data_IF_274994366714
#
_entry.id   IF_274994366714
#
_cell.length_a   1.000
_cell.length_b   1.000
_cell.length_c   1.000
_cell.angle_alpha   90.00
_cell.angle_beta   90.00
_cell.angle_gamma   90.00
#
_symmetry.space_group_name_H-M   'P 1'
#
loop_
_entity.id
_entity.type
_entity.pdbx_description
1 polymer ?
#
# COMPACT_ATOMS: atom_id res chain seq x y z
N UNK A 1 14.08 1.83 37.45
CA UNK A 1 13.40 0.28 37.49
C UNK A 1 14.17 -0.71 37.26
N UNK A 2 14.72 -1.70 38.26
CA UNK A 2 15.12 -3.12 37.56
C UNK A 2 14.49 -4.10 36.19
N UNK A 3 15.09 -4.73 36.11
CA UNK A 3 14.71 -5.63 35.12
C UNK A 3 13.53 -6.83 35.60
N UNK A 4 13.93 -6.83 36.76
CA UNK A 4 13.24 -7.40 37.85
C UNK A 4 12.08 -7.11 38.80
N UNK A 5 11.29 -5.83 38.30
CA UNK A 5 10.56 -5.36 38.94
C UNK A 5 9.34 -6.11 38.19
N UNK A 6 8.04 -6.54 38.22
CA UNK A 6 7.01 -6.74 37.76
C UNK A 6 6.40 -5.80 37.07
N UNK A 7 6.24 -4.31 37.29
CA UNK A 7 6.12 -3.70 36.44
C UNK A 7 6.87 -3.12 34.96
N UNK A 8 8.27 -4.10 35.11
CA UNK A 8 9.05 -3.86 34.24
C UNK A 8 8.20 -4.68 33.24
N UNK A 9 8.63 -6.09 33.62
CA UNK A 9 7.60 -6.67 32.37
C UNK A 9 6.57 -6.18 32.07
N UNK A 10 5.76 -5.75 32.75
CA UNK A 10 4.10 -5.13 32.58
C UNK A 10 4.10 -4.05 30.97
N UNK A 11 5.29 -3.29 31.43
CA UNK A 11 5.50 -2.45 30.89
C UNK A 11 6.24 -2.57 29.06
N UNK A 12 7.15 -3.35 29.39
CA UNK A 12 7.49 -4.09 28.19
C UNK A 12 6.71 -4.78 27.01
N UNK A 13 5.49 -5.84 27.84
CA UNK A 13 4.75 -6.49 26.83
C UNK A 13 3.80 -5.12 26.70
N UNK A 14 3.36 -4.52 27.31
CA UNK A 14 2.79 -3.26 26.57
C UNK A 14 2.78 -2.83 25.47
N UNK A 15 4.40 -2.23 25.39
CA UNK A 15 5.33 -1.72 24.37
C UNK A 15 5.35 -2.80 23.14
N UNK A 16 5.41 -4.05 23.33
CA UNK A 16 5.27 -4.89 22.36
C UNK A 16 4.29 -5.44 21.87
N UNK A 17 2.96 -5.10 22.46
CA UNK A 17 1.19 -4.76 22.18
C UNK A 17 1.23 -3.51 21.42
N UNK A 18 1.86 -2.19 21.38
CA UNK A 18 1.15 -1.31 20.86
C UNK A 18 2.41 -0.80 19.97
N UNK A 19 3.67 -1.25 20.01
CA UNK A 19 4.47 -0.88 18.75
C UNK A 19 4.56 -1.77 17.89
N UNK A 20 3.70 -1.41 16.95
CA UNK A 20 4.05 -2.54 15.53
C UNK A 20 4.72 -2.00 14.37
N UNK A 21 6.01 -3.03 14.10
CA UNK A 21 6.77 -2.17 13.46
C UNK A 21 5.89 -1.78 12.02
N UNK A 22 6.62 -0.56 11.45
CA UNK A 22 5.71 0.17 9.88
C UNK A 22 6.86 0.39 9.69
N UNK A 23 6.55 0.61 8.09
CA UNK A 23 7.91 0.95 7.20
C UNK A 23 7.05 2.96 6.81
N UNK A 24 8.22 3.47 7.50
CA UNK A 24 8.43 4.97 6.85
C UNK A 24 6.80 5.39 7.78
N UNK A 25 6.21 6.58 6.66
CA UNK A 25 5.12 7.28 6.64
C UNK A 25 3.77 6.06 6.71
N UNK A 26 2.97 5.71 7.51
CA UNK A 26 1.65 4.92 7.69
C UNK A 26 1.18 5.54 6.63
N UNK A 27 0.89 6.44 6.16
CA UNK A 27 -0.44 6.91 4.95
C UNK A 27 -0.13 6.01 3.35
N UNK A 28 1.59 6.42 2.76
CA UNK A 28 1.42 5.64 1.37
C UNK A 28 1.47 3.94 2.16
N UNK A 29 1.58 3.23 2.98
CA UNK A 29 2.12 1.96 3.38
C UNK A 29 0.34 1.19 3.84
N UNK A 30 -0.27 2.50 3.83
CA UNK A 30 -1.86 1.79 3.66
C UNK A 30 -2.10 1.74 2.52
N UNK A 31 -2.03 2.92 1.48
CA UNK A 31 -2.25 2.98 0.12
C UNK A 31 -1.78 1.61 -0.58
N UNK A 32 -0.14 1.19 -0.33
CA UNK A 32 0.21 0.14 -0.59
C UNK A 32 -0.58 -1.29 -0.58
N UNK A 33 -0.69 -1.37 1.18
CA UNK A 33 -1.63 -2.63 1.62
C UNK A 33 -2.79 -2.41 1.15
N UNK A 34 -3.73 -2.03 0.59
CA UNK A 34 -5.55 -1.80 0.22
C UNK A 34 -5.20 -2.33 -1.48
N UNK A 35 -3.97 -1.64 -2.13
CA UNK A 35 -3.34 -1.97 -3.49
C UNK A 35 -3.33 -3.30 -4.09
N UNK A 36 -2.13 -3.58 -2.97
CA UNK A 36 -1.83 -5.44 -2.94
C UNK A 36 -2.89 -6.10 -2.62
N UNK A 37 -4.09 -5.84 -1.65
CA UNK A 37 -5.36 -6.50 -1.30
C UNK A 37 -6.26 -6.21 -2.55
N UNK A 38 -6.07 -5.29 -3.59
CA UNK A 38 -6.91 -5.16 -4.34
C UNK A 38 -6.48 -6.32 -5.51
N UNK A 39 -4.88 -5.73 -6.44
CA UNK A 39 -4.42 -6.87 -6.91
C UNK A 39 -5.01 -8.95 -6.49
N UNK A 40 -4.63 -9.42 -5.21
CA UNK A 40 -4.81 -9.99 -4.83
C UNK A 40 -6.60 -10.73 -4.85
N UNK A 41 -7.39 -9.96 -4.59
CA UNK A 41 -8.39 -10.52 -4.54
C UNK A 41 -9.03 -10.39 -6.40
N UNK A 42 -8.68 -9.51 -7.30
CA UNK A 42 -8.57 -9.17 -8.69
C UNK A 42 -7.76 -10.84 -9.06
N UNK A 43 -6.56 -11.50 -8.65
CA UNK A 43 -6.64 -11.77 -9.54
C UNK A 43 -5.52 -12.43 -10.56
N UNK A 44 -4.99 -10.75 -10.81
CA UNK A 44 -4.84 -10.56 -12.05
C UNK A 44 -3.72 -9.04 -12.14
N UNK A 45 -2.83 -8.72 -12.83
CA UNK A 45 -1.87 -7.66 -13.04
C UNK A 45 -3.24 -6.32 -13.05
N UNK A 46 -3.38 -5.73 -12.39
CA UNK A 46 -4.40 -4.68 -12.79
C UNK A 46 -4.00 -4.15 -14.29
N UNK A 47 -5.36 -3.43 -15.41
CA UNK A 47 -4.84 -2.73 -16.53
C UNK A 47 -5.43 -1.15 -15.83
N UNK A 48 -5.60 -0.83 -14.97
CA UNK A 48 -6.30 0.25 -14.41
C UNK A 48 -6.34 0.59 -12.75
N UNK A 49 -6.33 1.39 -12.52
CA UNK A 49 -6.21 1.80 -10.96
C UNK A 49 -7.16 3.28 -10.62
N UNK A 50 -7.72 2.87 -9.38
CA UNK A 50 -8.35 4.37 -9.06
C UNK A 50 -8.75 4.32 -7.89
N UNK A 51 -7.66 5.29 -7.04
CA UNK A 51 -7.67 5.63 -5.64
C UNK A 51 -8.39 6.52 -4.88
N UNK A 52 -9.14 6.09 -4.42
CA UNK A 52 -9.52 7.47 -3.56
C UNK A 52 -9.50 7.40 -1.77
N UNK A 53 -8.88 8.37 -1.43
CA UNK A 53 -9.01 8.79 -0.31
C UNK A 53 -9.07 9.85 0.71
N UNK A 54 -9.29 9.85 2.11
CA UNK A 54 -9.67 11.08 2.48
C UNK A 54 -8.86 12.33 2.60
N UNK A 55 -8.66 13.77 2.90
CA UNK A 55 -8.14 14.62 2.70
C UNK A 55 -7.00 14.72 3.56
N UNK A 56 -7.02 13.82 4.28
CA UNK A 56 -5.86 14.48 5.18
C UNK A 56 -4.49 12.61 4.71
N UNK A 57 -4.91 11.39 4.45
CA UNK A 57 -4.46 10.70 3.61
C UNK A 57 -3.46 11.09 2.24
N UNK A 58 -3.94 11.95 1.56
CA UNK A 58 -3.61 12.72 0.23
C UNK A 58 -2.64 13.27 0.87
N UNK A 59 -3.25 14.55 1.61
CA UNK A 59 -1.94 15.51 2.29
C UNK A 59 -0.43 14.63 2.94
N UNK A 60 -0.73 13.78 3.33
CA UNK A 60 0.36 12.98 3.90
C UNK A 60 0.78 11.98 3.32
N UNK A 61 0.32 11.71 2.48
CA UNK A 61 0.84 10.59 1.00
C UNK A 61 1.75 11.54 -0.22
N UNK A 62 0.86 12.65 -0.63
CA UNK A 62 1.17 13.03 -1.92
C UNK A 62 2.27 13.37 -2.56
N UNK A 63 3.42 13.35 -1.36
CA UNK A 63 4.62 14.12 -1.87
C UNK A 63 5.72 12.96 -1.01
N UNK A 64 5.18 12.62 -0.52
CA UNK A 64 6.26 11.50 0.42
C UNK A 64 6.80 10.36 -0.67
N UNK A 65 8.03 9.93 0.04
CA UNK A 65 8.87 8.80 -0.44
C UNK A 65 8.62 7.75 -0.03
N UNK A 66 7.92 6.56 -1.09
CA UNK A 66 7.96 5.44 -0.66
C UNK A 66 8.83 4.61 -0.41
N UNK A 67 8.84 3.71 0.57
CA UNK A 67 10.06 3.14 1.43
C UNK A 67 10.55 1.92 0.11
N UNK A 68 11.80 1.60 -0.07
CA UNK A 68 11.67 0.44 -1.12
C UNK A 68 12.05 0.44 -2.41
N UNK A 69 11.14 1.53 -2.68
CA UNK A 69 10.93 2.15 -4.17
C UNK A 69 11.89 2.81 -5.30
N UNK A 70 13.42 3.16 -4.52
CA UNK A 70 14.46 3.82 -4.88
C UNK A 70 14.10 5.05 -5.30
N UNK A 71 13.35 5.77 -4.54
CA UNK A 71 12.69 7.22 -4.24
C UNK A 71 11.81 7.63 -5.15
N UNK A 72 10.77 6.72 -5.93
CA UNK A 72 9.70 6.93 -5.80
C UNK A 72 9.15 8.00 -4.70
N UNK A 73 7.86 8.60 -5.18
CA UNK A 73 7.04 9.51 -4.46
C UNK A 73 5.53 9.56 -4.97
N UNK A 74 4.66 9.85 -4.14
CA UNK A 74 3.03 10.14 -3.67
C UNK A 74 2.00 8.67 -3.85
N UNK A 75 0.97 9.07 -4.36
CA UNK A 75 0.01 8.23 -3.83
C UNK A 75 -0.20 7.21 -5.22
N UNK A 76 0.03 7.08 -6.40
CA UNK A 76 0.45 6.66 -7.48
C UNK A 76 1.46 5.72 -7.11
N UNK A 77 3.15 6.15 -6.28
CA UNK A 77 3.95 5.18 -6.49
C UNK A 77 3.86 4.17 -5.61
N UNK A 78 2.94 4.30 -4.28
CA UNK A 78 2.45 3.92 -3.37
C UNK A 78 1.78 2.38 -3.82
N UNK A 79 0.80 3.25 -4.39
CA UNK A 79 -0.16 2.10 -4.99
C UNK A 79 0.24 1.01 -5.90
N UNK A 80 1.44 1.57 -7.06
CA UNK A 80 2.06 0.75 -7.87
C UNK A 80 2.84 -0.23 -7.23
N UNK A 81 3.63 0.10 -6.13
CA UNK A 81 4.25 -0.62 -5.25
C UNK A 81 3.74 -1.67 -4.41
N UNK A 82 2.68 -1.29 -4.01
CA UNK A 82 1.51 -2.83 -3.34
C UNK A 82 1.01 -3.29 -4.46
N UNK A 83 0.87 -2.95 -5.88
CA UNK A 83 0.58 -4.38 -6.67
C UNK A 83 1.01 -4.77 -7.61
N UNK A 84 2.64 -4.38 -7.67
CA UNK A 84 3.44 -5.37 -8.08
C UNK A 84 3.92 -6.15 -7.68
N UNK A 85 4.97 -5.52 -6.34
CA UNK A 85 5.41 -6.72 -5.28
C UNK A 85 5.16 -6.21 -3.69
N UNK A 86 3.87 -5.87 -3.66
CA UNK A 86 3.50 -5.85 -2.20
C UNK A 86 2.87 -7.36 -2.12
N UNK A 87 2.86 -7.85 -0.52
CA UNK A 87 2.63 -8.91 -0.10
C UNK A 87 1.39 -8.17 1.28
N UNK A 88 0.17 -8.35 0.94
CA UNK A 88 -0.81 -8.26 1.49
C UNK A 88 -0.60 -8.92 3.48
N UNK A 89 -0.38 -9.95 3.26
CA UNK A 89 0.13 -10.44 4.36
C UNK A 89 0.62 -10.15 5.43
N UNK A 90 1.63 -9.09 4.90
CA UNK A 90 2.54 -7.83 5.80
C UNK A 90 1.97 -7.00 6.81
N UNK A 91 0.98 -6.77 6.16
CA UNK A 91 -0.21 -5.69 6.95
C UNK A 91 1.09 -4.22 6.66
N UNK A 92 1.72 -4.19 7.58
CA UNK A 92 2.06 -2.66 7.77
C UNK A 92 4.02 -2.66 7.05
N UNK A 93 4.05 -3.81 6.77
CA UNK A 93 5.61 -4.13 6.07
C UNK A 93 5.02 -4.87 4.90
N UNK A 94 3.91 -4.44 4.17
CA UNK A 94 3.75 -5.42 2.50
C UNK A 94 4.86 -4.80 1.57
N UNK A 95 5.51 -3.79 1.51
CA UNK A 95 6.46 -3.40 0.68
C UNK A 95 7.86 -3.41 1.57
N UNK A 96 7.93 -4.36 2.30
CA UNK A 96 9.58 -4.30 3.00
C UNK A 96 10.48 -4.97 2.40
N UNK A 97 10.16 -6.54 1.48
CA UNK A 97 11.09 -6.79 0.71
C UNK A 97 11.22 -6.50 -0.81
N UNK A 98 10.87 -5.53 -1.16
CA UNK A 98 10.79 -4.77 -2.34
C UNK A 98 12.36 -5.35 -2.71
N UNK A 99 12.48 -5.80 -3.81
CA UNK A 99 14.16 -6.27 -4.26
C UNK A 99 14.06 -5.02 -5.67
N UNK A 100 15.59 -4.94 -6.15
CA UNK A 100 15.70 -3.86 -7.47
C UNK A 100 14.84 -3.74 -8.46
N UNK A 101 14.94 -5.13 -8.99
CA UNK A 101 14.03 -5.68 -10.33
C UNK A 101 12.46 -5.55 -10.04
N UNK A 102 11.85 -5.11 -8.84
CA UNK A 102 10.99 -4.79 -8.34
C UNK A 102 10.62 -3.50 -8.85
N UNK A 103 11.72 -2.74 -8.06
CA UNK A 103 11.34 -1.50 -8.64
C UNK A 103 11.65 -0.88 -9.81
N UNK A 104 12.45 -1.69 -10.80
CA UNK A 104 11.91 -1.38 -12.39
C UNK A 104 10.90 -2.00 -12.74
N UNK A 105 10.12 -3.08 -12.46
CA UNK A 105 8.58 -3.56 -12.46
C UNK A 105 7.68 -2.15 -12.24
N UNK A 106 8.03 -1.92 -10.79
CA UNK A 106 7.19 -0.43 -10.64
C UNK A 106 6.95 0.49 -11.32
N UNK A 107 7.98 0.68 -11.94
CA UNK A 107 8.58 2.01 -12.28
C UNK A 107 7.74 1.76 -14.02
N UNK A 108 8.15 0.43 -14.76
CA UNK A 108 7.52 0.21 -15.88
C UNK A 108 5.65 0.08 -15.47
N UNK A 109 5.23 -0.42 -14.83
CA UNK A 109 3.84 -0.51 -14.49
C UNK A 109 3.59 0.84 -14.30
N UNK A 110 3.83 2.13 -13.56
CA UNK A 110 3.76 3.24 -13.35
C UNK A 110 3.96 3.75 -14.75
N UNK A 111 4.41 3.39 -15.86
CA UNK A 111 4.59 4.71 -17.05
C UNK A 111 3.24 3.73 -17.95
N UNK A 112 2.52 2.40 -17.95
CA UNK A 112 1.80 1.73 -18.99
C UNK A 112 0.24 1.74 -18.53
N UNK A 113 0.33 1.86 -17.20
CA UNK A 113 -0.87 1.79 -15.65
C UNK A 113 -1.91 2.81 -15.59
N UNK A 114 -2.77 3.53 -15.92
CA UNK A 114 -3.26 4.77 -15.89
C UNK A 114 -3.36 4.41 -14.35
N UNK A 115 -3.18 5.32 -13.21
CA UNK A 115 -3.44 5.30 -11.88
C UNK A 115 -4.43 6.87 -11.45
N UNK A 116 -5.36 6.62 -11.40
CA UNK A 116 -6.08 7.92 -11.19
C UNK A 116 -6.20 7.47 -9.63
N UNK A 117 -6.02 9.37 -9.04
CA UNK A 117 -6.70 9.80 -7.61
C UNK A 117 -7.33 10.58 -7.40
N UNK A 118 -8.54 10.41 -6.71
CA UNK A 118 -9.65 11.40 -6.34
C UNK A 118 -9.69 11.54 -4.71
N UNK A 119 -10.15 12.50 -4.32
CA UNK A 119 -10.54 12.93 -2.69
C UNK A 119 -11.80 12.29 -2.35
N UNK A 120 -11.66 10.86 -1.83
CA UNK A 120 -12.87 10.48 -1.29
C UNK A 120 -13.64 11.47 -1.01
N UNK A 121 -15.64 11.15 -1.02
CA UNK A 121 -16.44 11.92 -0.51
C UNK A 121 -16.79 11.04 0.33
N UNK A 122 -16.32 10.88 1.49
CA UNK A 122 -16.50 10.28 3.21
C UNK A 122 -16.35 11.10 3.82
N UNK A 123 -17.08 11.18 5.05
CA UNK A 123 -16.79 12.26 6.61
C UNK A 123 -15.80 11.31 7.29
N UNK A 124 -14.93 10.43 6.79
CA UNK A 124 -13.82 9.70 7.28
C UNK A 124 -12.95 10.47 7.86
N UNK A 125 -12.19 10.06 8.63
CA UNK A 125 -10.75 11.32 8.68
C UNK A 125 -9.93 10.41 8.06
N UNK A 126 -10.03 8.82 8.28
CA UNK A 126 -9.04 7.71 7.67
C UNK A 126 -9.53 7.18 6.37
N UNK A 127 -9.39 7.44 5.27
CA UNK A 127 -10.26 6.73 4.30
C UNK A 127 -9.85 6.26 3.00
N UNK A 128 -9.61 5.06 2.54
CA UNK A 128 -9.01 4.39 1.28
C UNK A 128 -9.43 3.65 0.82
N UNK A 129 -9.83 4.04 -0.37
CA UNK A 129 -10.86 2.84 -1.18
C UNK A 129 -10.00 2.86 -2.45
N UNK A 130 -8.98 1.51 -2.74
CA UNK A 130 -8.52 0.89 -3.86
C UNK A 130 -9.82 0.44 -5.03
N UNK A 131 -9.61 0.72 -6.11
CA UNK A 131 -10.03 -0.08 -6.97
C UNK A 131 -9.32 -0.34 -8.11
N UNK A 132 -9.17 -1.79 -8.17
CA UNK A 132 -8.72 -2.24 -9.68
C UNK A 132 -9.05 -2.73 -10.62
N UNK A 133 -8.86 -2.79 -11.93
CA UNK A 133 -9.63 -3.16 -13.26
C UNK A 133 -8.65 -4.49 -14.11
N UNK A 134 -9.05 -5.25 -14.43
CA UNK A 134 -8.62 -6.00 -15.18
C UNK A 134 -9.57 -5.91 -16.96
N UNK A 135 -8.10 -6.38 -17.98
CA UNK A 135 -9.08 -6.80 -19.07
C UNK A 135 -10.24 -7.38 -18.95
N UNK A 136 -10.80 -7.44 -19.44
CA UNK A 136 -12.31 -8.70 -19.98
C UNK A 136 -11.44 -9.36 -20.48
N UNK A 137 -10.89 -10.67 -19.94
CA UNK A 137 -10.60 -11.63 -21.16
C UNK A 137 -11.89 -11.51 -22.35
N UNK A 138 -10.93 -11.62 -23.74
CA UNK A 138 -12.32 -11.80 -24.73
C UNK A 138 -12.76 -13.34 -24.90
N UNK A 139 -14.00 -13.15 -24.34
CA UNK A 139 -14.77 -14.64 -24.39
C UNK A 139 -14.28 -14.69 -25.96
N UNK A 140 -13.82 -15.93 -26.01
CA UNK A 140 -13.83 -16.36 -27.28
C UNK A 140 -15.09 -17.31 -27.65
N UNK A 141 -15.76 -15.88 -28.36
CA UNK A 141 -16.93 -16.11 -28.94
C UNK A 141 -16.96 -17.30 -29.82
N UNK A 142 -17.71 -18.70 -29.55
CA UNK A 142 -17.67 -19.70 -30.56
C UNK A 142 -18.28 -19.33 -31.48
N UNK A 143 -17.58 -19.49 -32.64
CA UNK A 143 -18.15 -19.70 -34.14
C UNK A 143 -17.39 -21.16 -34.95
#
# INVERSE_FOLDING_TARGET
MERTDERYGAYVSILEEELIAAMGCTEPIAIALAAARARELLGAEPTRVHVAASGSIIKNAKSVVVPHTGGLKGIEAAAAAGIVAGEAGRSLEVIADVSPADVEEVVAYLGRTPIAVERADSGLDFDIVVRAFAAEAADGAGV
#
